data_IF_455665178388
#
_entry.id   IF_455665178388
#
_cell.length_a   1.000
_cell.length_b   1.000
_cell.length_c   1.000
_cell.angle_alpha   90.00
_cell.angle_beta   90.00
_cell.angle_gamma   90.00
#
_symmetry.space_group_name_H-M   'P 1'
#
loop_
_entity.id
_entity.type
_entity.pdbx_description
1 polymer ?
#
# COMPACT_ATOMS: atom_id res chain seq x y z
N UNK A 1 29.30 29.08 24.15
CA UNK A 1 28.92 29.26 22.85
C UNK A 1 27.22 29.39 23.19
N UNK A 2 26.63 30.20 23.22
CA UNK A 2 25.52 30.01 23.17
C UNK A 2 24.97 29.93 22.14
N UNK A 3 24.84 28.70 21.30
CA UNK A 3 24.04 27.63 20.44
C UNK A 3 22.43 27.49 20.65
N UNK A 4 21.46 28.38 20.78
CA UNK A 4 20.28 28.31 20.37
C UNK A 4 20.37 27.43 19.37
N UNK A 5 19.34 26.02 19.93
CA UNK A 5 19.18 24.65 18.95
C UNK A 5 18.30 25.33 17.42
N UNK A 6 18.68 25.19 16.20
CA UNK A 6 18.52 25.20 15.23
C UNK A 6 16.77 24.78 15.18
N UNK A 7 15.87 26.32 14.95
CA UNK A 7 14.62 26.45 14.59
C UNK A 7 14.11 25.04 13.53
N UNK A 8 13.96 24.49 14.11
CA UNK A 8 13.42 23.37 13.05
C UNK A 8 11.77 23.87 12.12
N UNK A 9 11.74 23.98 11.26
CA UNK A 9 10.97 24.33 10.59
C UNK A 9 9.85 22.61 10.21
N UNK A 10 8.62 23.35 10.52
CA UNK A 10 7.61 22.00 10.28
C UNK A 10 6.70 22.31 9.37
N UNK A 11 6.39 21.44 8.54
CA UNK A 11 5.56 21.39 7.65
C UNK A 11 4.04 20.28 7.55
N UNK A 12 3.31 21.00 6.99
CA UNK A 12 1.91 19.61 7.02
C UNK A 12 2.12 18.43 7.00
N UNK A 13 3.04 17.94 6.14
CA UNK A 13 3.73 16.30 6.70
C UNK A 13 4.90 16.47 7.52
N UNK A 14 5.13 17.44 7.88
CA UNK A 14 5.83 16.48 9.24
C UNK A 14 5.09 16.24 10.63
N UNK A 15 3.81 16.31 10.48
CA UNK A 15 2.71 16.10 11.91
C UNK A 15 2.28 14.41 11.64
N UNK A 16 3.22 13.59 11.22
CA UNK A 16 2.54 12.32 11.43
C UNK A 16 2.29 11.62 12.62
N UNK A 17 1.21 11.27 12.99
CA UNK A 17 1.12 10.45 14.52
C UNK A 17 1.67 8.54 14.27
N UNK A 18 1.80 8.29 13.05
CA UNK A 18 2.46 6.92 12.92
C UNK A 18 3.80 6.50 13.61
N UNK A 19 3.76 5.28 13.93
CA UNK A 19 5.15 4.77 14.10
C UNK A 19 6.22 5.25 13.78
N UNK A 20 7.76 5.88 13.96
CA UNK A 20 8.57 6.75 13.25
C UNK A 20 9.50 5.49 12.59
N UNK A 21 9.16 4.34 12.81
CA UNK A 21 10.16 2.72 12.77
C UNK A 21 9.98 1.67 12.37
N UNK A 22 9.91 1.22 11.09
CA UNK A 22 11.02 1.98 10.01
C UNK A 22 9.83 2.52 9.28
N UNK A 23 10.17 3.33 8.80
CA UNK A 23 9.97 4.44 7.44
C UNK A 23 8.88 4.01 6.41
N UNK A 24 7.41 4.34 6.99
CA UNK A 24 6.64 3.21 5.81
C UNK A 24 6.79 3.91 4.47
N UNK A 25 7.00 5.20 3.90
CA UNK A 25 7.31 5.80 2.90
C UNK A 25 8.48 4.65 2.12
N UNK A 26 9.70 5.03 2.91
CA UNK A 26 10.67 3.82 2.41
C UNK A 26 10.27 2.49 2.24
N UNK A 27 10.04 2.13 3.40
CA UNK A 27 8.88 0.86 2.84
C UNK A 27 8.09 0.41 1.53
N UNK A 28 7.12 1.43 1.53
CA UNK A 28 6.05 1.43 0.72
C UNK A 28 6.62 1.07 -1.19
N UNK A 29 7.93 2.21 -0.80
CA UNK A 29 8.62 2.91 -2.17
C UNK A 29 9.70 1.19 -2.80
N UNK A 30 10.29 1.45 -1.46
CA UNK A 30 11.20 -0.16 -1.92
C UNK A 30 9.73 -1.67 -2.20
N UNK A 31 9.38 -1.90 -1.70
CA UNK A 31 8.20 -2.94 -1.94
C UNK A 31 7.08 -2.84 -3.32
N UNK A 32 6.83 -2.01 -3.84
CA UNK A 32 6.10 -1.17 -5.23
C UNK A 32 7.03 -1.33 -6.50
N UNK A 33 8.34 -0.54 -5.54
CA UNK A 33 9.48 -0.13 -7.24
C UNK A 33 10.02 -2.02 -7.46
N UNK A 34 10.42 -2.77 -6.16
CA UNK A 34 11.25 -4.37 -6.30
C UNK A 34 10.08 -4.83 -6.64
N UNK A 35 8.76 -5.21 -6.44
CA UNK A 35 7.91 -5.92 -7.45
C UNK A 35 7.70 -5.71 -9.16
N UNK A 36 7.83 -3.88 -9.15
CA UNK A 36 7.70 -3.94 -10.91
C UNK A 36 9.34 -4.01 -11.12
N UNK A 37 10.21 -3.80 -10.68
CA UNK A 37 11.66 -4.06 -11.69
C UNK A 37 11.36 -5.42 -11.96
N UNK A 38 11.27 -6.61 -10.95
CA UNK A 38 11.03 -7.52 -11.01
C UNK A 38 10.09 -8.75 -11.95
N UNK A 39 9.13 -7.82 -12.37
CA UNK A 39 7.98 -8.44 -13.08
C UNK A 39 8.56 -7.78 -14.46
N UNK A 40 8.92 -6.56 -14.67
CA UNK A 40 9.54 -6.04 -15.85
C UNK A 40 10.72 -6.98 -16.36
N UNK A 41 11.56 -7.31 -15.71
CA UNK A 41 12.89 -8.71 -15.76
C UNK A 41 12.08 -9.88 -16.50
N UNK A 42 11.10 -10.56 -15.20
CA UNK A 42 10.79 -11.60 -16.02
C UNK A 42 9.96 -11.55 -17.06
N UNK A 43 9.34 -10.49 -17.37
CA UNK A 43 8.49 -10.18 -19.11
C UNK A 43 9.76 -10.14 -20.03
N UNK A 44 11.15 -9.59 -19.62
CA UNK A 44 11.89 -9.44 -20.90
C UNK A 44 12.91 -10.37 -20.60
N UNK A 45 13.03 -11.56 -20.03
CA UNK A 45 13.97 -12.63 -19.97
C UNK A 45 13.15 -13.56 -21.34
N UNK A 46 11.82 -13.62 -21.20
CA UNK A 46 11.73 -14.67 -22.35
C UNK A 46 11.73 -14.17 -23.97
N UNK A 47 11.87 -12.84 -24.15
CA UNK A 47 12.13 -12.29 -25.57
C UNK A 47 13.43 -11.58 -25.74
N UNK A 48 14.53 -11.77 -25.10
CA UNK A 48 15.74 -10.54 -25.44
C UNK A 48 16.64 -11.27 -25.22
N UNK A 49 17.87 -10.53 -26.37
CA UNK A 49 19.67 -11.09 -26.39
C UNK A 49 20.01 -11.05 -24.92
N UNK A 50 21.27 -12.16 -24.43
CA UNK A 50 21.88 -11.86 -22.99
C UNK A 50 22.52 -10.05 -22.82
N UNK A 51 23.11 -9.92 -23.56
CA UNK A 51 23.44 -8.19 -23.49
C UNK A 51 22.55 -7.46 -23.58
N UNK A 52 21.12 -6.95 -23.96
CA UNK A 52 20.01 -6.55 -24.04
C UNK A 52 19.28 -6.50 -22.75
N UNK A 53 19.59 -7.61 -22.13
CA UNK A 53 18.71 -7.98 -20.94
C UNK A 53 19.84 -7.45 -20.17
N UNK A 54 21.24 -7.84 -20.15
CA UNK A 54 22.20 -7.22 -19.12
C UNK A 54 21.79 -5.65 -18.71
N UNK A 55 21.28 -4.91 -19.82
CA UNK A 55 21.58 -3.41 -19.96
C UNK A 55 20.53 -2.89 -19.11
N UNK A 56 19.22 -3.59 -19.37
CA UNK A 56 18.28 -3.34 -18.91
C UNK A 56 17.85 -3.70 -17.37
N UNK A 57 18.42 -4.44 -16.97
CA UNK A 57 18.54 -5.20 -15.74
C UNK A 57 19.56 -4.20 -14.60
N UNK A 58 20.46 -3.54 -15.31
CA UNK A 58 21.19 -2.33 -15.03
C UNK A 58 20.65 -1.17 -15.26
N UNK A 59 20.02 -0.70 -15.56
CA UNK A 59 19.83 0.34 -15.30
C UNK A 59 18.18 0.14 -14.93
N UNK A 60 16.93 -0.90 -14.75
CA UNK A 60 16.21 -0.54 -13.77
C UNK A 60 16.40 -1.00 -12.29
N UNK A 61 17.38 -1.79 -12.59
CA UNK A 61 18.27 -1.61 -10.47
C UNK A 61 18.77 0.03 -10.76
N UNK A 62 19.16 0.45 -10.94
CA UNK A 62 19.73 1.96 -10.63
C UNK A 62 18.53 2.62 -10.50
N UNK A 63 17.68 2.71 -11.68
CA UNK A 63 16.23 3.76 -10.94
C UNK A 63 16.15 3.28 -10.24
N UNK A 64 15.99 2.28 -9.36
CA UNK A 64 14.90 1.86 -8.23
C UNK A 64 15.41 2.43 -7.07
N UNK A 65 16.96 1.97 -7.46
CA UNK A 65 18.30 3.06 -5.88
C UNK A 65 18.09 4.31 -6.15
N UNK A 66 17.87 4.77 -7.01
CA UNK A 66 17.96 6.36 -7.52
C UNK A 66 16.29 7.14 -7.02
N UNK A 67 15.66 6.07 -7.17
CA UNK A 67 14.15 6.53 -6.33
C UNK A 67 13.81 6.56 -5.09
N UNK A 68 14.23 5.06 -4.35
CA UNK A 68 14.93 4.71 -2.55
C UNK A 68 15.77 5.90 -2.25
N UNK A 69 16.65 6.62 -3.03
CA UNK A 69 17.47 7.93 -2.02
C UNK A 69 16.08 8.87 -2.53
N UNK A 70 16.44 9.18 -3.58
CA UNK A 70 15.02 10.70 -3.74
C UNK A 70 14.15 10.56 -2.39
N UNK A 71 13.35 9.34 -2.28
CA UNK A 71 12.17 9.22 -1.09
C UNK A 71 12.56 9.45 0.42
N UNK A 72 14.23 8.40 1.09
CA UNK A 72 15.01 8.32 1.86
C UNK A 72 15.48 9.80 2.28
N UNK A 73 15.97 10.89 0.84
CA UNK A 73 16.48 11.76 1.33
C UNK A 73 15.22 12.61 1.66
N UNK A 74 14.03 12.76 1.08
CA UNK A 74 12.68 13.57 1.43
C UNK A 74 12.64 13.59 2.64
N UNK A 75 12.48 12.04 3.67
CA UNK A 75 12.07 12.22 4.69
C UNK A 75 12.98 12.38 5.69
N UNK A 76 14.79 12.23 5.60
CA UNK A 76 15.58 13.10 6.59
C UNK A 76 15.31 14.48 6.36
N UNK A 77 15.40 15.23 5.12
CA UNK A 77 15.23 16.56 5.35
C UNK A 77 13.99 17.31 5.78
N UNK A 78 13.04 16.62 6.00
CA UNK A 78 11.63 17.01 6.60
C UNK A 78 11.82 17.00 8.03
N UNK A 79 13.13 16.20 8.67
CA UNK A 79 13.31 15.73 10.02
C UNK A 79 12.01 14.55 10.34
N UNK A 80 11.07 14.24 9.60
CA UNK A 80 10.53 13.05 9.95
C UNK A 80 11.00 11.76 10.30
N UNK A 81 12.06 11.23 9.11
CA UNK A 81 13.00 10.06 10.28
C UNK A 81 14.02 10.51 10.24
N UNK A 82 14.86 9.38 10.93
CA UNK A 82 16.27 9.35 10.95
C UNK A 82 16.37 8.74 9.79
N UNK A 83 17.94 8.39 9.26
CA UNK A 83 18.32 7.60 8.33
C UNK A 83 18.46 5.85 8.69
N UNK A 84 18.27 5.48 9.94
CA UNK A 84 18.42 4.13 10.42
C UNK A 84 17.34 3.97 9.95
N UNK A 85 15.79 4.66 10.31
CA UNK A 85 14.81 4.34 9.71
C UNK A 85 14.00 3.54 8.45
N UNK A 86 14.38 4.97 7.89
CA UNK A 86 14.46 4.92 6.26
C UNK A 86 15.42 4.10 5.32
N UNK A 87 16.74 3.71 6.21
CA UNK A 87 17.44 2.34 5.65
C UNK A 87 16.62 1.08 6.15
N UNK A 88 16.28 0.75 7.53
CA UNK A 88 14.98 -0.29 7.64
C UNK A 88 13.87 -0.39 6.89
N UNK A 89 13.15 0.86 6.78
CA UNK A 89 12.13 0.38 5.76
C UNK A 89 12.55 0.05 4.63
N UNK A 90 13.52 0.74 3.49
CA UNK A 90 14.10 -0.19 1.92
C UNK A 90 14.19 -1.50 2.63
N UNK A 91 14.74 -1.88 3.28
CA UNK A 91 14.81 -3.45 3.49
C UNK A 91 14.06 -4.10 3.65
N UNK A 92 13.05 -3.51 4.50
CA UNK A 92 11.73 -4.17 4.82
C UNK A 92 10.69 -4.30 3.98
N UNK A 93 11.07 -3.35 3.31
CA UNK A 93 9.96 -3.53 1.56
C UNK A 93 10.40 -4.59 0.49
N UNK A 94 12.00 -4.33 0.62
CA UNK A 94 12.28 -5.19 -0.37
C UNK A 94 11.75 -7.05 0.29
N UNK A 95 12.17 -7.39 1.46
CA UNK A 95 11.81 -8.42 2.26
C UNK A 95 10.44 -8.80 2.11
N UNK A 96 9.70 -8.04 1.95
CA UNK A 96 7.95 -8.15 2.17
C UNK A 96 7.50 -8.12 0.41
N UNK A 97 8.22 -7.57 -0.39
CA UNK A 97 7.78 -8.24 -1.23
C UNK A 97 8.54 -9.15 -1.90
N UNK A 98 9.85 -9.79 -1.31
CA UNK A 98 10.39 -10.91 -1.81
C UNK A 98 9.48 -12.63 -0.99
N UNK A 99 9.21 -12.18 -0.21
CA UNK A 99 8.38 -13.30 0.49
C UNK A 99 7.12 -13.33 -0.23
N UNK A 100 6.27 -12.58 -0.93
CA UNK A 100 4.84 -12.59 -1.52
C UNK A 100 5.25 -12.41 -2.36
N UNK A 101 6.13 -12.85 -3.29
CA UNK A 101 6.92 -13.72 -4.50
C UNK A 101 6.77 -14.99 -4.42
N UNK A 102 6.94 -15.27 -3.04
CA UNK A 102 7.08 -17.38 -2.91
C UNK A 102 6.08 -17.41 -2.37
N UNK A 103 5.22 -16.63 -1.40
CA UNK A 103 4.00 -17.42 -0.62
C UNK A 103 2.90 -17.34 -1.74
N UNK A 104 2.63 -18.11 -2.66
CA UNK A 104 1.87 -18.29 -3.91
C UNK A 104 0.28 -19.01 -3.15
N UNK A 105 0.65 -19.32 -1.82
CA UNK A 105 -0.70 -20.24 -0.81
C UNK A 105 -2.08 -18.64 -0.51
N UNK A 106 -1.67 -17.17 -0.89
CA UNK A 106 -2.20 -16.66 -0.71
C UNK A 106 -3.81 -16.47 -1.55
N UNK A 107 -3.10 -16.77 -2.92
CA UNK A 107 -3.82 -16.76 -3.89
C UNK A 107 -5.14 -18.00 -4.06
N UNK A 108 -4.59 -19.05 -3.51
CA UNK A 108 -5.40 -20.00 -3.13
C UNK A 108 -6.29 -20.54 -2.55
N UNK A 109 -6.01 -19.14 -0.89
CA UNK A 109 -6.83 -19.54 0.17
C UNK A 109 -8.23 -19.20 -0.06
N UNK A 110 -8.75 -19.80 1.08
CA UNK A 110 -10.90 -19.96 1.04
C UNK A 110 -11.23 -18.40 1.17
N UNK A 111 -12.15 -18.26 0.87
CA UNK A 111 -12.80 -16.80 1.63
C UNK A 111 -12.78 -17.07 3.09
N UNK A 112 -12.99 -18.64 4.21
CA UNK A 112 -13.08 -18.52 5.35
C UNK A 112 -12.04 -18.53 6.14
N UNK A 113 -11.04 -18.40 5.62
CA UNK A 113 -9.06 -18.17 6.23
C UNK A 113 -9.24 -16.98 5.69
N UNK A 114 -9.58 -16.12 5.29
CA UNK A 114 -9.28 -14.64 4.91
C UNK A 114 -10.10 -13.76 5.76
N UNK A 115 -11.68 -14.01 6.16
CA UNK A 115 -12.54 -14.04 7.20
C UNK A 115 -11.88 -14.10 8.29
N UNK A 116 -11.41 -15.73 8.60
CA UNK A 116 -11.00 -15.84 9.90
C UNK A 116 -9.07 -15.29 10.42
N UNK A 117 -8.31 -14.81 9.33
CA UNK A 117 -7.91 -14.55 9.73
C UNK A 117 -7.70 -12.81 10.26
N UNK A 118 -8.68 -11.92 9.33
CA UNK A 118 -9.17 -11.17 9.07
C UNK A 118 -9.39 -10.42 10.25
N UNK A 119 -10.61 -11.24 11.20
CA UNK A 119 -11.43 -11.52 12.41
C UNK A 119 -10.25 -11.46 13.57
N UNK A 120 -9.36 -12.68 13.27
CA UNK A 120 -8.15 -12.81 14.26
C UNK A 120 -7.67 -11.43 14.81
N UNK A 121 -6.67 -11.03 13.94
CA UNK A 121 -6.24 -9.95 13.63
C UNK A 121 -6.49 -8.63 14.17
N UNK A 122 -8.15 -8.29 14.07
CA UNK A 122 -8.95 -7.53 14.73
C UNK A 122 -9.39 -7.26 15.80
N UNK A 123 -9.60 -8.94 16.45
CA UNK A 123 -9.53 -9.47 17.73
C UNK A 123 -8.15 -9.13 18.50
N UNK A 124 -7.30 -9.15 17.92
CA UNK A 124 -6.34 -9.64 18.26
C UNK A 124 -5.50 -7.98 19.26
N UNK A 125 -5.31 -7.32 17.81
CA UNK A 125 -5.23 -5.73 17.91
C UNK A 125 -6.17 -5.22 19.04
N UNK A 126 -7.80 -4.98 18.82
CA UNK A 126 -8.54 -4.83 19.91
C UNK A 126 -8.12 -5.57 21.32
N UNK A 127 -7.65 -6.05 21.47
CA UNK A 127 -6.91 -6.97 23.01
C UNK A 127 -5.81 -6.16 23.50
N UNK A 128 -5.10 -6.04 22.19
CA UNK A 128 -4.04 -5.71 22.98
C UNK A 128 -4.22 -3.78 23.11
N UNK A 129 -4.92 -3.55 22.87
CA UNK A 129 -5.12 -1.69 22.82
C UNK A 129 -5.86 -1.78 24.10
N UNK A 130 -6.89 -2.70 24.44
CA UNK A 130 -7.68 -3.10 26.15
C UNK A 130 -7.11 -3.13 26.59
N UNK A 131 -6.24 -4.19 26.61
CA UNK A 131 -4.94 -4.14 27.84
C UNK A 131 -4.11 -3.44 28.22
N UNK A 132 -3.26 -2.63 27.11
CA UNK A 132 -2.54 -1.73 27.13
C UNK A 132 -3.42 -0.65 28.24
N UNK A 133 -4.24 -0.61 27.90
CA UNK A 133 -5.11 0.82 28.29
C UNK A 133 -5.84 -0.01 29.96
N UNK A 134 -5.86 -0.91 30.06
CA UNK A 134 -6.08 -1.48 31.18
C UNK A 134 -5.12 -1.51 32.57
N UNK A 135 -3.71 -1.27 31.98
CA UNK A 135 -2.56 -1.29 32.43
C UNK A 135 -2.02 0.00 32.68
N UNK A 136 -3.08 1.05 32.35
CA UNK A 136 -2.37 2.53 32.38
C UNK A 136 -2.38 3.16 31.01
N UNK A 137 -1.39 2.13 30.10
CA UNK A 137 -1.06 2.72 29.21
C UNK A 137 -1.93 3.14 27.71
N UNK A 138 -2.35 4.95 28.15
CA UNK A 138 -3.03 4.79 26.67
C UNK A 138 -2.30 4.76 25.80
N UNK A 139 -2.71 4.45 24.40
CA UNK A 139 -2.11 4.63 22.97
C UNK A 139 -2.18 5.71 22.31
N UNK A 140 -3.64 7.06 22.91
CA UNK A 140 -3.89 8.23 22.43
C UNK A 140 -2.82 9.41 22.73
N UNK A 141 -2.26 8.71 23.88
CA UNK A 141 -1.00 10.18 23.74
C UNK A 141 -0.38 10.58 23.44
N UNK A 142 0.11 9.76 22.16
CA UNK A 142 0.86 10.23 20.91
C UNK A 142 0.32 11.14 19.95
N UNK A 143 -1.20 10.86 20.13
CA UNK A 143 -2.13 12.52 19.08
C UNK A 143 -2.52 14.05 19.88
N UNK A 144 -2.35 13.19 21.58
CA UNK A 144 -2.32 14.58 22.09
C UNK A 144 -1.06 15.29 22.10
N UNK A 145 0.31 14.53 22.26
CA UNK A 145 1.69 15.03 22.22
C UNK A 145 1.87 15.41 20.63
N UNK A 146 1.12 14.95 19.48
CA UNK A 146 0.99 15.74 18.47
C UNK A 146 0.60 17.12 18.38
N UNK A 147 -0.71 17.12 18.69
CA UNK A 147 -1.07 18.44 18.95
C UNK A 147 -0.72 19.27 19.78
N UNK A 148 0.07 18.95 20.56
CA UNK A 148 0.97 20.10 21.54
C UNK A 148 2.31 20.59 21.01
N UNK A 149 3.04 19.62 20.31
CA UNK A 149 3.91 20.11 19.44
C UNK A 149 3.97 20.49 18.03
N UNK A 150 2.74 20.26 17.21
CA UNK A 150 2.82 20.70 15.66
C UNK A 150 2.72 22.08 15.95
N UNK A 151 2.88 22.52 15.29
CA UNK A 151 3.26 24.02 14.84
C UNK A 151 1.47 24.72 14.59
N UNK A 152 0.49 23.44 14.14
CA UNK A 152 -0.51 24.39 13.45
C UNK A 152 -1.61 22.30 14.22
N UNK A 153 -2.03 22.61 15.07
CA UNK A 153 -3.15 21.33 15.14
C UNK A 153 -3.66 20.80 13.65
N UNK A 154 -4.45 21.44 13.20
CA UNK A 154 -4.84 21.00 11.75
C UNK A 154 -3.67 20.41 10.59
N UNK A 155 -2.57 20.14 10.76
CA UNK A 155 -2.11 19.45 10.34
C UNK A 155 -1.65 17.97 10.97
N UNK A 156 -1.78 17.92 12.08
CA UNK A 156 -2.18 16.38 12.98
C UNK A 156 -3.48 15.55 11.97
N UNK A 157 -3.31 14.68 11.18
CA UNK A 157 -3.77 13.77 10.26
C UNK A 157 -4.42 12.46 10.90
N UNK A 158 -5.75 12.19 11.47
CA UNK A 158 -6.85 11.07 12.13
C UNK A 158 -6.22 10.07 11.22
N UNK A 159 -5.76 9.88 10.00
CA UNK A 159 -5.82 9.15 8.88
C UNK A 159 -4.37 8.17 8.85
N UNK A 160 -3.42 9.09 9.53
CA UNK A 160 -2.21 8.17 9.82
C UNK A 160 -1.76 8.05 11.86
N UNK A 161 -3.03 7.97 12.44
CA UNK A 161 -2.82 6.93 13.50
C UNK A 161 -3.09 5.70 13.06
N UNK A 162 -2.47 4.84 13.95
CA UNK A 162 -1.93 3.45 14.42
C UNK A 162 -3.80 2.40 14.03
N UNK A 163 -4.70 2.86 14.55
CA UNK A 163 -6.00 2.71 14.36
C UNK A 163 -6.67 2.69 13.35
N UNK A 164 -6.14 4.04 12.38
CA UNK A 164 -6.66 4.27 10.96
C UNK A 164 -5.96 3.30 10.20
N UNK A 165 -5.05 2.90 10.06
CA UNK A 165 -4.11 2.00 9.30
C UNK A 165 -4.42 0.47 9.54
N UNK A 166 -4.74 0.38 10.93
CA UNK A 166 -5.29 -1.11 10.92
C UNK A 166 -6.41 -1.59 10.69
N UNK A 167 -7.32 -0.37 10.57
CA UNK A 167 -8.49 -0.50 9.88
C UNK A 167 -8.85 -0.64 8.14
N UNK A 168 -7.86 0.13 7.78
CA UNK A 168 -7.68 0.38 6.08
C UNK A 168 -7.02 -1.27 5.77
N UNK A 169 -5.51 -2.03 6.58
CA UNK A 169 -5.56 -3.23 6.75
C UNK A 169 -6.15 -4.25 6.36
N UNK A 170 -7.33 -4.02 7.63
CA UNK A 170 -7.92 -5.22 7.54
C UNK A 170 -8.92 -5.17 6.73
N UNK A 171 -9.19 -3.61 6.14
CA UNK A 171 -10.15 -3.66 4.52
C UNK A 171 -9.32 -4.18 3.36
N UNK A 172 -8.62 -4.12 3.50
CA UNK A 172 -7.59 -4.32 2.33
C UNK A 172 -7.51 -5.90 2.40
N UNK A 173 -7.20 -6.26 3.43
CA UNK A 173 -7.50 -7.95 3.29
C UNK A 173 -8.45 -8.63 3.00
N UNK A 174 -9.92 -8.30 3.93
CA UNK A 174 -11.08 -8.71 3.47
C UNK A 174 -11.10 -8.54 2.57
N UNK A 175 -11.20 -7.29 1.75
CA UNK A 175 -11.69 -7.19 0.06
C UNK A 175 -10.80 -7.62 -0.61
N UNK A 176 -9.22 -8.13 -0.61
CA UNK A 176 -9.12 -8.80 -1.42
C UNK A 176 -9.23 -10.61 -1.34
N UNK A 177 -9.74 -10.93 0.31
CA UNK A 177 -10.26 -12.08 -0.28
C UNK A 177 -11.42 -12.07 -0.81
N UNK A 178 -12.46 -11.39 -0.28
CA UNK A 178 -13.69 -10.88 -1.56
C UNK A 178 -13.35 -10.75 -3.24
N UNK A 179 -12.61 -10.45 -3.14
CA UNK A 179 -12.35 -10.37 -4.27
C UNK A 179 -11.86 -11.67 -5.54
N UNK A 180 -10.69 -11.86 -4.89
CA UNK A 180 -10.15 -13.42 -5.24
C UNK A 180 -10.87 -14.64 -5.02
N UNK A 181 -11.96 -15.11 -4.36
CA UNK A 181 -13.04 -15.63 -4.01
C UNK A 181 -14.44 -15.39 -5.31
N UNK A 182 -14.33 -14.39 -5.81
CA UNK A 182 -15.22 -13.83 -6.77
C UNK A 182 -15.54 -14.61 -7.69
N UNK A 183 -16.51 -15.10 -8.54
CA UNK A 183 -16.73 -15.16 -9.52
C UNK A 183 -16.08 -14.39 -10.98
N UNK A 184 -16.25 -13.37 -10.88
CA UNK A 184 -15.38 -12.13 -11.84
C UNK A 184 -13.82 -12.34 -12.04
N UNK A 185 -12.89 -12.71 -10.61
CA UNK A 185 -11.71 -13.09 -10.59
C UNK A 185 -11.40 -14.52 -11.55
N UNK A 186 -12.03 -15.10 -11.37
CA UNK A 186 -12.21 -16.56 -11.79
C UNK A 186 -12.17 -16.55 -13.34
N UNK A 187 -13.19 -16.00 -13.96
CA UNK A 187 -13.66 -15.60 -15.57
C UNK A 187 -12.43 -14.93 -16.08
N UNK A 188 -11.92 -13.93 -15.35
CA UNK A 188 -11.30 -12.73 -16.40
C UNK A 188 -9.66 -13.33 -16.08
N UNK A 189 -9.24 -13.45 -14.61
CA UNK A 189 -7.40 -13.70 -14.67
C UNK A 189 -6.93 -14.89 -14.82
N UNK A 190 -7.43 -15.98 -14.81
CA UNK A 190 -7.65 -17.75 -14.72
C UNK A 190 -7.79 -18.19 -16.30
N UNK A 191 -8.25 -17.07 -17.09
CA UNK A 191 -8.25 -17.23 -18.61
C UNK A 191 -6.76 -17.01 -19.54
N UNK A 192 -6.46 -17.40 -20.43
CA UNK A 192 -5.85 -17.34 -21.67
C UNK A 192 -5.54 -15.48 -22.08
N UNK A 193 -6.47 -15.17 -21.53
CA UNK A 193 -6.69 -13.91 -22.06
C UNK A 193 -5.57 -12.92 -21.03
N UNK A 194 -5.74 -13.00 -19.72
CA UNK A 194 -4.71 -12.91 -18.42
C UNK A 194 -3.40 -12.37 -19.10
N UNK A 195 -2.61 -13.45 -20.02
CA UNK A 195 -1.40 -13.43 -20.41
C UNK A 195 -1.04 -12.41 -21.59
N UNK A 196 -2.09 -11.90 -22.42
CA UNK A 196 -1.74 -10.70 -23.43
C UNK A 196 -1.33 -9.38 -22.27
N UNK A 197 -1.00 -8.42 -23.25
CA UNK A 197 0.01 -7.35 -22.85
C UNK A 197 -0.84 -5.94 -23.00
N UNK A 198 -2.02 -6.29 -23.76
CA UNK A 198 -2.86 -5.48 -23.97
C UNK A 198 -4.01 -4.91 -22.72
N UNK A 199 -4.63 -6.53 -22.15
CA UNK A 199 -5.39 -6.72 -21.21
C UNK A 199 -5.03 -6.55 -19.92
N UNK A 200 -3.09 -6.51 -19.56
CA UNK A 200 -2.46 -6.44 -18.37
C UNK A 200 -2.19 -4.25 -18.10
N UNK A 201 -2.01 -3.79 -19.75
CA UNK A 201 -1.91 -2.81 -19.34
C UNK A 201 -3.56 -2.05 -19.35
N UNK A 202 -4.52 -2.11 -20.12
CA UNK A 202 -5.29 -1.69 -20.09
C UNK A 202 -6.31 -1.84 -18.24
N UNK A 203 -5.65 -3.17 -17.55
CA UNK A 203 -6.26 -2.53 -16.51
C UNK A 203 -5.52 -2.09 -15.50
N UNK A 204 -3.90 -2.18 -15.79
CA UNK A 204 -3.03 -1.43 -14.94
C UNK A 204 -3.76 0.07 -15.28
N UNK A 205 -4.06 0.89 -16.39
CA UNK A 205 -4.34 2.13 -16.61
C UNK A 205 -5.99 2.38 -15.86
N UNK A 206 -6.99 1.21 -15.97
CA UNK A 206 -8.26 1.34 -15.45
C UNK A 206 -7.53 1.28 -14.05
N UNK A 207 -7.06 0.62 -13.57
CA UNK A 207 -7.06 0.64 -12.14
C UNK A 207 -6.26 1.65 -11.70
N UNK A 208 -5.05 2.28 -11.86
CA UNK A 208 -4.78 3.71 -11.64
C UNK A 208 -5.89 4.71 -11.47
N UNK A 209 -6.83 5.19 -12.72
CA UNK A 209 -7.75 5.69 -12.70
C UNK A 209 -8.60 5.96 -11.70
N UNK A 210 -9.22 4.55 -11.41
CA UNK A 210 -9.80 4.68 -10.21
C UNK A 210 -9.35 4.24 -8.77
N UNK A 211 -7.91 4.43 -8.90
CA UNK A 211 -7.44 4.55 -7.71
C UNK A 211 -7.36 6.05 -7.62
N UNK A 212 -6.87 6.96 -8.32
CA UNK A 212 -7.12 8.19 -8.16
C UNK A 212 -8.33 8.81 -7.68
N UNK A 213 -9.26 7.83 -7.88
CA UNK A 213 -10.48 8.66 -8.18
C UNK A 213 -10.97 8.44 -6.50
N UNK A 214 -10.52 7.40 -6.34
CA UNK A 214 -10.83 6.82 -4.65
C UNK A 214 -9.65 7.91 -4.16
N UNK A 215 -8.39 8.58 -4.19
CA UNK A 215 -8.01 8.93 -3.41
C UNK A 215 -8.41 10.58 -3.15
N UNK A 216 -9.48 11.11 -4.26
CA UNK A 216 -10.08 12.45 -4.08
C UNK A 216 -10.84 12.61 -3.38
N UNK A 217 -11.71 10.88 -3.01
CA UNK A 217 -12.81 11.13 -2.04
C UNK A 217 -11.86 11.32 -0.18
N UNK A 218 -12.07 12.03 0.48
CA UNK A 218 -11.99 12.44 1.74
C UNK A 218 -13.04 12.09 2.48
N UNK A 219 -13.00 10.63 3.50
CA UNK A 219 -13.94 11.05 4.48
C UNK A 219 -14.30 12.27 5.38
N UNK A 220 -15.47 12.20 5.49
CA UNK A 220 -15.49 13.55 6.76
C UNK A 220 -14.97 13.25 7.81
N UNK A 221 -14.07 13.83 8.67
CA UNK A 221 -13.48 13.98 9.75
C UNK A 221 -14.40 14.17 10.55
N UNK A 222 -15.36 15.03 10.81
CA UNK A 222 -15.62 15.43 12.19
C UNK A 222 -16.60 14.30 13.28
N UNK A 223 -16.46 13.37 12.24
CA UNK A 223 -17.91 12.24 13.26
C UNK A 223 -16.58 10.84 13.22
N UNK A 224 -15.75 10.94 14.21
CA UNK A 224 -14.39 9.90 14.26
C UNK A 224 -15.32 8.15 13.61
N UNK A 225 -16.16 7.98 14.48
CA UNK A 225 -16.95 6.64 13.97
C UNK A 225 -17.03 6.62 12.71
N UNK A 226 -17.97 7.61 11.80
CA UNK A 226 -17.96 7.66 10.70
C UNK A 226 -16.94 7.64 9.72
N UNK A 227 -15.91 8.37 9.86
CA UNK A 227 -14.30 8.16 9.62
C UNK A 227 -14.08 6.85 9.58
N UNK A 228 -13.75 6.10 10.53
CA UNK A 228 -12.91 4.99 10.62
C UNK A 228 -13.89 3.69 9.76
N UNK A 229 -15.48 3.97 9.97
CA UNK A 229 -16.14 2.78 8.66
C UNK A 229 -16.03 3.43 7.32
N UNK A 230 -16.55 4.85 6.94
CA UNK A 230 -16.12 5.13 5.60
C UNK A 230 -14.81 4.86 5.03
N UNK A 231 -13.27 4.79 6.07
CA UNK A 231 -12.24 4.34 5.42
C UNK A 231 -12.14 2.57 5.86
N UNK A 232 -12.59 1.92 6.26
CA UNK A 232 -12.52 0.37 6.17
C UNK A 232 -13.25 -0.06 4.65
N UNK A 233 -14.66 0.66 4.48
CA UNK A 233 -15.41 0.49 3.50
C UNK A 233 -13.99 1.13 2.26
N UNK A 234 -14.10 2.04 1.84
CA UNK A 234 -12.70 2.55 0.77
C UNK A 234 -11.60 1.53 0.67
N UNK A 235 -11.06 1.22 1.93
CA UNK A 235 -10.10 0.46 1.64
C UNK A 235 -10.34 -0.85 1.36
N UNK A 236 -11.46 -1.68 1.70
CA UNK A 236 -12.10 -3.27 1.14
C UNK A 236 -12.77 -2.77 0.07
N UNK A 237 -12.83 -1.71 -0.97
CA UNK A 237 -13.51 -1.48 -2.12
C UNK A 237 -12.61 -1.27 -2.91
N UNK A 238 -11.32 -1.17 -3.08
CA UNK A 238 -10.30 -0.81 -3.69
C UNK A 238 -9.39 -2.63 -4.01
N UNK A 239 -9.38 -3.20 -3.37
CA UNK A 239 -8.99 -4.31 -3.89
C UNK A 239 -10.52 -5.14 -4.63
N UNK A 240 -11.41 -5.39 -4.25
CA UNK A 240 -12.40 -5.44 -5.01
C UNK A 240 -12.54 -4.92 -6.44
N UNK A 241 -12.39 -3.56 -6.88
CA UNK A 241 -12.50 -2.70 -7.39
C UNK A 241 -11.53 -3.40 -8.73
N UNK A 242 -9.92 -3.08 -8.02
CA UNK A 242 -8.64 -3.32 -9.03
C UNK A 242 -8.53 -4.77 -9.18
N UNK A 243 -8.95 -5.93 -8.16
CA UNK A 243 -8.35 -7.25 -8.39
C UNK A 243 -9.50 -7.96 -8.91
N UNK A 244 -10.91 -7.27 -8.72
CA UNK A 244 -11.81 -8.31 -9.19
C UNK A 244 -12.79 -7.30 -10.59
N UNK A 245 -13.40 -6.25 -10.18
CA UNK A 245 -14.07 -5.71 -11.25
C UNK A 245 -13.76 -5.13 -12.58
N UNK A 246 -12.25 -4.28 -12.61
CA UNK A 246 -11.88 -3.85 -13.10
C UNK A 246 -11.38 -5.04 -14.26
N UNK A 247 -10.58 -5.82 -14.12
CA UNK A 247 -10.43 -7.30 -14.79
C UNK A 247 -11.59 -7.81 -15.87
N UNK A 248 -12.42 -7.73 -14.83
CA UNK A 248 -13.48 -8.61 -15.76
C UNK A 248 -14.12 -7.70 -16.24
N UNK A 249 -14.25 -6.14 -16.16
CA UNK A 249 -14.87 -5.15 -17.10
C UNK A 249 -14.08 -5.15 -18.60
N UNK A 250 -12.34 -4.89 -18.41
CA UNK A 250 -11.78 -4.65 -19.13
C UNK A 250 -11.85 -6.42 -20.19
N UNK A 251 -12.08 -7.78 -19.75
CA UNK A 251 -12.18 -8.81 -20.20
C UNK A 251 -13.50 -9.29 -21.03
N UNK A 252 -14.60 -8.49 -20.60
CA UNK A 252 -15.72 -8.81 -20.91
C UNK A 252 -15.27 -7.22 -22.54
N UNK A 253 -15.11 -5.77 -22.54
CA UNK A 253 -14.63 -5.38 -23.08
C UNK A 253 -13.72 -5.81 -24.90
N UNK A 254 -12.89 -6.28 -24.12
CA UNK A 254 -12.11 -7.00 -25.35
C UNK A 254 -12.65 -8.37 -26.26
N UNK A 255 -13.11 -8.99 -24.88
CA UNK A 255 -14.42 -9.95 -25.82
C UNK A 255 -15.37 -10.22 -26.75
N UNK A 256 -15.82 -8.35 -26.85
CA UNK A 256 -17.12 -7.83 -27.60
C UNK A 256 -16.63 -7.27 -28.72
N UNK A 257 -15.24 -7.21 -28.37
CA UNK A 257 -14.10 -6.10 -29.77
C UNK A 257 -13.79 -7.36 -30.51
N UNK A 258 -13.15 -8.39 -30.44
CA UNK A 258 -13.14 -10.22 -30.81
C UNK A 258 -13.83 -10.15 -31.76
N UNK A 259 -15.63 -10.30 -30.77
CA UNK A 259 -16.43 -11.02 -32.27
C UNK A 259 -17.25 -9.45 -33.09
N UNK A 260 -16.25 -8.53 -33.10
CA UNK A 260 -16.95 -7.68 -34.26
C UNK A 260 -15.76 -7.51 -35.43
N UNK A 261 -14.33 -7.84 -35.02
CA UNK A 261 -13.68 -7.89 -35.81
C UNK A 261 -13.84 -9.38 -36.71
N UNK A 262 -14.56 -10.23 -36.54
CA UNK A 262 -14.62 -11.43 -37.40
C UNK A 262 -15.94 -11.22 -38.26
#
# INVERSE_FOLDING_TARGET
>A
SNASAPAIQQFPLTCETGPGSPSGHAMGAAGVYYVMVTALLSIALGKRQSKTLKVLWMVLWTGFWAVQVCVSLSRVFIAAHFPHQVIAGVFSGMAVAETFQHVRSIYHASLRRYLGVTTFLFSFALGLYLLLRALGVDLLWTLEKAQRWCSRPEWVHIDTTPFASLLRNLGILFGLGLALNSHMYLESCRGKQGRQLPFRLGCAAASLLVLHLFDAFRPPSHLQLLFYVLSFCKSTAVPLATVGLIPYCVSQLLATQDKKGV
#
